data_IF_134746521249
#
_entry.id   IF_134746521249
#
_cell.length_a   1.000
_cell.length_b   1.000
_cell.length_c   1.000
_cell.angle_alpha   90.00
_cell.angle_beta   90.00
_cell.angle_gamma   90.00
#
_symmetry.space_group_name_H-M   'P 1'
#
loop_
_entity.id
_entity.type
_entity.pdbx_description
1 polymer ?
#
# COMPACT_ATOMS: atom_id res chain seq x y z
N UNK A 1 12.62 22.36 3.18
CA UNK A 1 11.35 21.84 3.31
C UNK A 1 10.81 20.40 3.38
N UNK A 2 12.24 19.35 2.77
CA UNK A 2 11.93 17.75 2.75
C UNK A 2 11.80 17.64 4.62
N UNK A 3 12.39 18.10 5.77
CA UNK A 3 12.10 18.04 6.66
C UNK A 3 11.06 18.32 7.57
N UNK A 4 10.29 18.88 7.25
CA UNK A 4 8.89 19.89 7.46
C UNK A 4 7.79 18.07 7.52
N UNK A 5 7.80 17.84 5.51
CA UNK A 5 6.84 17.19 5.56
C UNK A 5 7.11 15.64 6.32
N UNK A 6 8.28 15.68 6.76
CA UNK A 6 8.56 14.17 7.83
C UNK A 6 8.36 14.36 9.06
N UNK A 7 8.04 15.48 9.68
CA UNK A 7 7.87 15.91 10.77
C UNK A 7 6.39 16.20 10.67
N UNK A 8 5.55 16.47 10.02
CA UNK A 8 3.88 16.54 9.49
C UNK A 8 3.61 14.74 9.45
N UNK A 9 4.11 14.03 8.53
CA UNK A 9 4.06 12.99 8.75
C UNK A 9 3.69 12.03 10.11
N UNK A 10 4.94 12.54 10.81
CA UNK A 10 5.28 11.70 11.95
C UNK A 10 4.15 12.34 12.87
N UNK A 11 3.50 13.23 13.14
CA UNK A 11 2.91 13.93 14.03
C UNK A 11 1.45 13.01 13.64
N UNK A 12 1.16 12.91 12.26
CA UNK A 12 -0.27 12.15 11.98
C UNK A 12 -0.70 11.07 12.00
N UNK A 13 0.71 10.06 12.00
CA UNK A 13 1.03 9.02 12.20
C UNK A 13 0.22 8.63 14.18
N UNK A 14 1.63 9.10 14.31
CA UNK A 14 1.23 9.25 16.06
C UNK A 14 -0.90 9.89 16.21
N UNK A 15 -0.95 11.07 15.71
CA UNK A 15 -2.41 11.44 15.81
C UNK A 15 -3.01 10.06 15.99
N UNK A 16 -3.07 9.48 14.41
CA UNK A 16 -4.17 8.60 14.46
C UNK A 16 -4.08 7.32 15.41
N UNK A 17 -2.74 6.98 15.77
CA UNK A 17 -2.40 5.88 16.60
C UNK A 17 -3.34 6.28 18.52
N UNK A 18 -2.72 7.19 18.36
CA UNK A 18 -3.43 8.19 19.90
C UNK A 18 -4.79 7.93 19.64
N UNK A 19 -5.58 8.15 18.34
CA UNK A 19 -7.03 7.89 18.21
C UNK A 19 -7.34 6.87 18.19
N UNK A 20 -6.96 5.83 17.91
CA UNK A 20 -7.37 4.09 18.20
C UNK A 20 -6.96 4.25 19.52
N UNK A 21 -6.39 4.01 20.51
CA UNK A 21 -5.68 4.02 21.91
C UNK A 21 -6.97 4.58 22.82
N UNK A 22 -6.78 5.85 22.25
CA UNK A 22 -8.18 6.64 23.46
C UNK A 22 -9.43 6.53 22.70
N UNK A 23 -9.99 6.70 22.10
CA UNK A 23 -11.13 6.14 21.82
C UNK A 23 -12.11 4.28 22.08
N UNK A 24 -10.90 3.76 22.06
CA UNK A 24 -10.24 1.95 22.52
C UNK A 24 -10.68 0.93 21.13
N UNK A 25 -10.64 1.96 20.17
CA UNK A 25 -11.06 1.07 19.06
C UNK A 25 -9.68 1.48 17.68
N UNK A 26 -9.21 0.32 17.96
CA UNK A 26 -7.86 -0.08 16.99
C UNK A 26 -7.85 -0.10 14.96
N UNK A 27 -9.68 -0.72 15.01
CA UNK A 27 -9.97 -0.09 13.73
C UNK A 27 -9.57 0.86 13.58
N UNK A 28 -9.09 1.87 13.70
CA UNK A 28 -9.11 2.90 13.32
C UNK A 28 -7.69 3.09 12.82
N UNK A 29 -6.45 2.33 13.42
CA UNK A 29 -4.95 2.18 12.55
C UNK A 29 -5.65 1.54 12.01
N UNK A 30 -5.05 2.16 10.21
CA UNK A 30 -4.56 1.75 9.38
C UNK A 30 -3.37 2.08 8.67
N UNK A 31 -2.65 1.00 8.57
CA UNK A 31 -1.02 1.09 8.49
C UNK A 31 -0.55 1.73 7.11
N UNK A 32 -1.73 1.72 6.12
CA UNK A 32 -1.10 1.78 4.83
C UNK A 32 -1.50 3.63 4.94
N UNK A 33 -1.35 4.31 6.09
CA UNK A 33 -1.65 5.69 5.97
C UNK A 33 -0.48 5.99 5.81
N UNK A 34 0.92 5.25 6.44
CA UNK A 34 2.33 5.31 6.18
C UNK A 34 2.73 5.43 4.97
N UNK A 35 2.11 4.47 4.38
CA UNK A 35 2.34 4.03 2.95
C UNK A 35 1.61 5.47 1.99
N UNK A 36 0.47 5.82 2.16
CA UNK A 36 0.04 7.39 1.72
C UNK A 36 0.80 8.39 1.66
N UNK A 37 1.39 8.74 3.07
CA UNK A 37 2.08 10.14 3.99
C UNK A 37 3.02 9.82 3.15
N UNK A 38 3.88 8.69 3.03
CA UNK A 38 5.23 8.13 2.08
C UNK A 38 4.79 8.67 0.96
N UNK A 39 4.02 8.56 0.12
CA UNK A 39 3.90 9.15 -1.43
C UNK A 39 3.27 10.02 -1.36
N UNK A 40 2.68 10.44 -1.00
CA UNK A 40 1.56 11.55 -1.05
C UNK A 40 2.75 13.40 -0.37
N UNK A 41 3.20 13.21 0.68
CA UNK A 41 3.83 14.27 1.64
C UNK A 41 5.41 14.15 1.41
N UNK A 42 5.95 12.67 1.68
CA UNK A 42 7.22 12.55 1.92
C UNK A 42 8.14 12.49 0.64
N UNK A 43 7.78 11.96 -0.58
CA UNK A 43 7.99 11.50 -1.93
C UNK A 43 8.35 13.06 -2.48
N UNK A 44 9.13 13.27 -3.45
CA UNK A 44 9.17 14.59 -3.92
C UNK A 44 8.60 14.52 -5.14
N UNK A 45 8.04 13.76 -5.83
CA UNK A 45 6.86 13.20 -6.45
C UNK A 45 6.29 12.22 -6.40
N UNK A 46 4.81 12.45 -6.50
CA UNK A 46 3.89 11.30 -6.06
C UNK A 46 4.29 10.35 -6.92
N UNK A 47 4.18 8.59 -5.80
CA UNK A 47 4.45 7.44 -7.43
C UNK A 47 3.48 7.27 -7.15
N UNK A 48 1.90 7.95 -7.91
CA UNK A 48 0.90 7.88 -8.19
C UNK A 48 0.47 8.47 -9.19
N UNK A 49 -0.19 8.38 -10.04
CA UNK A 49 -1.17 8.94 -11.21
C UNK A 49 -2.37 9.05 -10.74
N UNK A 50 -3.12 10.23 -9.42
CA UNK A 50 -4.02 10.62 -8.83
C UNK A 50 -4.08 11.77 -8.47
N UNK A 51 -5.36 12.41 -8.41
CA UNK A 51 -5.42 13.65 -7.85
C UNK A 51 -6.07 13.70 -6.39
N UNK A 52 -6.01 14.38 -5.69
CA UNK A 52 -6.35 14.81 -4.65
C UNK A 52 -8.32 14.19 -3.76
N UNK A 53 -9.18 14.05 -5.36
CA UNK A 53 -10.53 13.92 -4.73
C UNK A 53 -10.35 12.50 -5.33
N UNK A 54 -9.80 12.01 -6.50
CA UNK A 54 -9.35 10.85 -6.58
C UNK A 54 -9.08 10.04 -6.08
N UNK A 55 -8.15 10.46 -5.29
CA UNK A 55 -7.41 9.72 -3.49
C UNK A 55 -8.73 9.36 -2.65
N UNK A 56 -9.29 10.54 -2.07
CA UNK A 56 -9.96 10.41 -0.86
C UNK A 56 -11.14 9.69 -1.54
N UNK A 57 -11.89 9.74 -2.57
CA UNK A 57 -13.13 9.14 -3.44
C UNK A 57 -12.75 7.37 -2.94
N UNK A 58 -11.45 7.24 -3.90
CA UNK A 58 -11.19 5.97 -4.07
C UNK A 58 -10.98 4.81 -3.02
N UNK A 59 -10.15 5.47 -2.26
CA UNK A 59 -10.03 5.03 -1.05
C UNK A 59 -10.90 4.80 0.12
N UNK A 60 -12.08 6.09 0.35
CA UNK A 60 -12.96 5.97 0.82
C UNK A 60 -13.69 4.25 0.33
N UNK A 61 -14.32 4.47 -0.76
CA UNK A 61 -15.03 3.50 -1.28
C UNK A 61 -14.17 2.32 -1.22
N UNK A 62 -13.54 1.95 -1.85
CA UNK A 62 -12.73 0.89 -1.30
C UNK A 62 -12.22 0.25 0.39
N UNK A 63 -12.45 1.02 1.14
CA UNK A 63 -12.51 -0.03 2.30
C UNK A 63 -13.79 0.34 2.76
N UNK A 64 -15.34 0.69 2.44
CA UNK A 64 -16.64 0.39 2.62
C UNK A 64 -16.94 -0.87 1.66
N UNK A 65 -16.39 -1.27 0.18
CA UNK A 65 -16.89 -2.34 -0.13
C UNK A 65 -16.17 -3.48 0.57
N UNK A 66 -14.33 -3.73 1.16
CA UNK A 66 -13.96 -4.34 2.11
C UNK A 66 -14.83 -4.83 3.52
N UNK A 67 -15.28 -4.02 4.22
CA UNK A 67 -16.20 -4.31 5.18
C UNK A 67 -17.46 -4.82 4.65
N UNK A 68 -18.12 -3.97 3.51
CA UNK A 68 -19.71 -4.41 3.19
C UNK A 68 -19.10 -6.14 2.90
N UNK A 69 -17.90 -6.82 2.47
CA UNK A 69 -17.55 -8.01 1.59
C UNK A 69 -17.58 -9.12 3.19
N UNK A 70 -16.83 -8.64 4.08
CA UNK A 70 -17.04 -9.17 5.42
C UNK A 70 -18.33 -9.55 6.11
N UNK A 71 -19.24 -8.32 5.90
CA UNK A 71 -19.97 -7.99 7.00
C UNK A 71 -21.82 -8.69 6.56
N UNK A 72 -21.67 -8.83 5.41
CA UNK A 72 -22.58 -9.63 4.02
C UNK A 72 -22.58 -10.75 3.66
N UNK A 73 -21.25 -10.86 3.33
CA UNK A 73 -20.82 -12.44 2.79
C UNK A 73 -20.46 -13.15 3.60
N UNK A 74 -21.24 -14.74 3.60
CA UNK A 74 -20.13 -15.32 4.26
C UNK A 74 -20.28 -16.80 3.45
N UNK A 75 -19.03 -16.22 2.90
CA UNK A 75 -18.20 -17.18 1.74
C UNK A 75 -16.72 -17.39 2.45
N UNK A 76 -16.18 -17.70 1.49
CA UNK A 76 -15.13 -18.59 1.72
C UNK A 76 -13.91 -16.91 0.95
N UNK A 77 -12.57 -17.12 2.30
CA UNK A 77 -11.79 -15.82 2.43
C UNK A 77 -11.33 -15.48 0.83
N UNK A 78 -10.72 -16.79 -0.42
CA UNK A 78 -10.31 -16.62 -1.21
C UNK A 78 -10.98 -15.90 -2.14
N UNK A 79 -12.36 -16.04 -1.76
CA UNK A 79 -13.21 -15.43 -2.74
C UNK A 79 -13.76 -13.91 -2.28
N UNK A 80 -13.43 -13.92 -1.37
CA UNK A 80 -13.42 -12.40 -0.79
C UNK A 80 -12.34 -11.67 -1.04
N UNK A 81 -11.05 -12.05 -1.08
CA UNK A 81 -9.98 -11.47 -1.81
C UNK A 81 -10.06 -11.28 -3.34
N UNK A 82 -11.00 -12.28 -4.17
CA UNK A 82 -10.88 -12.63 -5.49
C UNK A 82 -11.85 -10.95 -5.98
N UNK A 83 -13.09 -11.38 -5.47
CA UNK A 83 -13.90 -9.71 -5.39
C UNK A 83 -13.37 -8.46 -5.00
N UNK A 84 -12.60 -8.16 -3.88
CA UNK A 84 -11.70 -7.33 -3.47
C UNK A 84 -11.02 -6.94 -4.66
N UNK A 85 -9.95 -7.80 -5.05
CA UNK A 85 -9.25 -7.37 -5.77
C UNK A 85 -9.74 -7.00 -7.38
N UNK A 86 -10.40 -7.85 -7.84
CA UNK A 86 -11.47 -7.40 -9.04
C UNK A 86 -11.88 -5.83 -9.22
N UNK A 87 -12.75 -5.68 -8.00
CA UNK A 87 -13.45 -4.58 -7.79
C UNK A 87 -12.15 -3.19 -7.68
N UNK A 88 -10.94 -3.66 -7.04
CA UNK A 88 -9.89 -2.54 -6.89
C UNK A 88 -9.12 -2.08 -8.62
N UNK A 89 -8.97 -3.42 -8.68
CA UNK A 89 -8.28 -3.40 -10.21
C UNK A 89 -9.62 -2.58 -11.33
N UNK A 90 -11.01 -2.55 -11.55
CA UNK A 90 -11.62 -2.32 -12.08
C UNK A 90 -11.57 -0.65 -12.02
N UNK A 91 -11.40 -0.33 -10.52
CA UNK A 91 -12.24 0.99 -10.08
C UNK A 91 -10.51 1.64 -10.67
N UNK A 92 -9.43 1.30 -10.64
CA UNK A 92 -7.54 1.82 -10.84
C UNK A 92 -8.03 2.19 -12.62
N UNK A 93 -8.43 1.17 -13.18
CA UNK A 93 -8.66 0.85 -14.55
C UNK A 93 -9.87 2.54 -14.99
N UNK A 94 -10.85 2.24 -14.46
CA UNK A 94 -12.18 3.40 -14.65
C UNK A 94 -11.59 4.75 -14.19
N UNK A 95 -11.11 4.85 -13.25
CA UNK A 95 -10.43 6.50 -12.97
C UNK A 95 -9.50 6.80 -13.36
N UNK A 96 -8.58 5.58 -14.64
CA UNK A 96 -6.99 5.75 -14.79
C UNK A 96 -6.12 5.99 -14.06
N UNK A 97 -6.39 5.49 -12.87
CA UNK A 97 -5.14 5.93 -11.78
C UNK A 97 -4.17 4.69 -11.40
N UNK A 98 -2.85 5.06 -10.87
CA UNK A 98 -2.02 3.93 -10.19
C UNK A 98 -1.99 4.10 -8.70
N UNK A 99 -3.06 3.82 -7.76
CA UNK A 99 -3.41 4.36 -6.60
C UNK A 99 -3.14 2.99 -6.14
N UNK A 100 -2.07 2.19 -5.94
CA UNK A 100 -1.90 0.49 -5.66
C UNK A 100 -2.44 0.69 -4.02
N UNK A 101 -2.60 1.51 -3.22
CA UNK A 101 -2.68 1.53 -1.68
C UNK A 101 -4.45 0.88 -1.76
N UNK A 102 -4.86 1.32 -2.79
CA UNK A 102 -6.51 1.02 -2.75
C UNK A 102 -7.10 -0.50 -2.49
N UNK A 103 -6.45 -1.12 -2.87
CA UNK A 103 -5.87 -2.75 -3.20
C UNK A 103 -5.86 -3.09 -1.54
N UNK A 104 -5.21 -2.42 -0.81
CA UNK A 104 -4.93 -2.87 0.39
C UNK A 104 -5.85 -2.42 1.35
N UNK A 105 -6.60 -1.36 1.17
CA UNK A 105 -7.81 -0.83 1.82
C UNK A 105 -8.97 -1.39 1.49
N UNK A 106 -9.50 -2.41 0.74
CA UNK A 106 -10.19 -3.23 0.29
C UNK A 106 -10.35 -4.68 0.98
N UNK A 107 -8.48 -4.74 0.98
CA UNK A 107 -8.39 -6.43 1.09
C UNK A 107 -8.08 -6.49 2.56
N UNK A 108 -7.61 -5.35 3.52
CA UNK A 108 -7.22 -5.51 5.26
C UNK A 108 -8.44 -5.95 5.82
N UNK A 109 -9.59 -5.53 5.69
CA UNK A 109 -10.76 -5.52 6.39
C UNK A 109 -11.25 -7.00 6.59
N UNK A 110 -11.09 -7.79 5.36
CA UNK A 110 -11.30 -9.20 5.01
C UNK A 110 -9.64 -9.93 5.75
N UNK A 111 -8.77 -9.75 5.66
CA UNK A 111 -7.73 -10.09 6.64
C UNK A 111 -7.80 -10.54 8.15
N UNK A 112 -8.36 -9.09 8.62
CA UNK A 112 -8.78 -8.80 9.90
C UNK A 112 -9.51 -8.95 10.44
N UNK A 113 -10.75 -9.73 9.37
CA UNK A 113 -12.47 -10.17 9.68
C UNK A 113 -13.22 -9.17 10.19
N UNK A 114 -13.01 -7.77 10.10
CA UNK A 114 -13.21 -6.95 10.53
C UNK A 114 -15.01 -6.48 9.89
N UNK A 115 -15.60 -6.12 10.71
CA UNK A 115 -17.04 -6.64 10.15
C UNK A 115 -17.89 -4.95 10.71
N UNK A 116 -17.25 -3.75 11.49
CA UNK A 116 -17.60 -2.51 11.87
C UNK A 116 -17.30 -1.43 11.05
N UNK A 117 -18.35 -0.56 11.05
CA UNK A 117 -18.46 0.66 10.25
C UNK A 117 -17.12 1.46 10.74
N UNK A 118 -16.41 1.44 12.09
CA UNK A 118 -15.59 2.12 12.11
C UNK A 118 -13.77 2.09 11.28
N UNK A 119 -13.69 0.74 10.86
CA UNK A 119 -12.13 0.96 9.77
C UNK A 119 -12.88 2.07 8.85
N UNK A 120 -13.82 1.54 7.24
CA UNK A 120 -13.99 2.66 6.63
C UNK A 120 -14.41 4.07 7.14
N UNK A 121 -15.18 4.31 8.09
CA UNK A 121 -15.27 5.90 8.51
C UNK A 121 -14.06 6.19 9.01
N UNK A 122 -13.16 5.37 9.54
CA UNK A 122 -11.78 6.26 10.02
C UNK A 122 -10.53 6.01 8.66
N UNK A 123 -10.86 5.41 7.73
CA UNK A 123 -10.22 5.08 6.36
C UNK A 123 -10.50 6.98 5.94
N UNK A 124 -12.04 7.15 5.55
CA UNK A 124 -12.97 7.83 4.82
C UNK A 124 -11.55 9.12 5.56
N UNK A 125 -12.20 9.11 6.95
CA UNK A 125 -11.66 10.62 7.79
C UNK A 125 -9.97 11.08 7.52
N UNK A 126 -8.96 9.73 7.55
CA UNK A 126 -8.12 10.03 7.22
C UNK A 126 -7.23 10.32 6.14
N UNK A 127 -7.98 10.04 5.13
CA UNK A 127 -7.77 10.36 3.63
C UNK A 127 -8.70 11.60 3.30
N UNK A 128 -9.33 12.01 3.93
CA UNK A 128 -9.81 13.30 3.86
C UNK A 128 -7.89 14.63 4.72
N UNK A 129 -8.59 14.05 5.72
CA UNK A 129 -7.24 14.66 6.25
C UNK A 129 -5.93 14.78 5.75
N UNK A 130 -5.48 13.59 4.70
CA UNK A 130 -4.25 13.57 3.92
C UNK A 130 -4.17 14.65 2.65
N UNK A 131 -5.67 14.68 2.42
CA UNK A 131 -6.00 15.52 1.15
C UNK A 131 -6.15 17.52 1.35
N UNK A 132 -6.32 17.70 2.72
CA UNK A 132 -6.42 18.63 3.26
C UNK A 132 -4.90 19.27 3.85
N UNK A 133 -4.46 18.47 4.38
CA UNK A 133 -3.08 18.60 4.72
C UNK A 133 -2.02 19.17 3.33
N UNK A 134 -2.35 18.17 2.73
CA UNK A 134 -1.71 17.78 1.29
C UNK A 134 -1.22 19.52 0.21
N UNK A 135 -3.16 19.55 0.46
CA UNK A 135 -3.29 21.09 0.06
C UNK A 135 -2.47 22.09 0.63
N UNK A 136 -2.87 22.35 1.75
CA UNK A 136 -2.42 22.95 2.92
C UNK A 136 -0.79 23.50 2.50
N UNK A 137 -0.03 22.33 2.25
CA UNK A 137 1.61 22.50 2.33
C UNK A 137 1.69 22.46 0.94
N UNK A 138 0.90 22.18 -0.34
CA UNK A 138 1.02 23.34 -1.19
C UNK A 138 1.02 24.78 -1.21
N UNK A 139 0.17 25.06 -1.17
CA UNK A 139 -0.61 26.57 -0.69
C UNK A 139 0.44 27.24 0.04
N UNK A 140 0.96 27.05 1.15
CA UNK A 140 2.41 27.20 1.70
C UNK A 140 3.83 27.23 1.07
N UNK A 141 3.67 26.25 0.02
CA UNK A 141 5.32 26.31 -0.79
C UNK A 141 6.17 25.60 0.28
N UNK A 142 5.56 24.00 1.49
CA UNK A 142 6.00 23.51 1.88
C UNK A 142 6.27 22.17 0.74
N UNK A 143 5.33 21.98 -0.01
CA UNK A 143 5.44 20.98 -1.22
C UNK A 143 5.01 21.82 -2.50
N UNK A 144 5.64 21.18 -3.79
CA UNK A 144 5.25 21.33 -5.02
C UNK A 144 3.88 21.19 -5.58
N UNK A 145 3.36 22.31 -5.94
CA UNK A 145 1.82 21.33 -6.13
C UNK A 145 2.27 20.40 -7.71
N UNK A 146 1.42 19.53 -7.37
CA UNK A 146 1.95 18.40 -8.41
C UNK A 146 1.44 18.59 -9.94
N UNK A 147 1.46 18.85 -10.94
CA UNK A 147 1.30 19.05 -12.09
C UNK A 147 0.55 17.90 -12.67
N UNK A 148 -0.63 17.77 -12.60
CA UNK A 148 -1.72 16.42 -12.90
C UNK A 148 -1.93 17.04 -14.02
N UNK A 149 -0.74 16.71 -14.99
CA UNK A 149 -1.11 16.54 -16.10
C UNK A 149 -2.41 15.56 -16.84
N UNK A 150 -3.30 17.15 -16.43
CA UNK A 150 -4.96 16.38 -17.51
C UNK A 150 -4.64 16.08 -18.85
N UNK A 151 -4.75 15.20 -19.47
CA UNK A 151 -4.80 15.19 -20.88
C UNK A 151 -6.11 15.81 -21.12
N UNK A 152 -6.12 17.23 -20.93
CA UNK A 152 -7.40 17.95 -21.43
C UNK A 152 -6.70 18.14 -22.98
N UNK A 153 -7.27 17.91 -24.11
CA UNK A 153 -7.99 18.39 -25.54
C UNK A 153 -9.03 17.18 -26.13
N UNK A 154 -9.89 17.75 -25.75
CA UNK A 154 -10.78 17.95 -26.39
C UNK A 154 -11.40 18.86 -27.75
N UNK A 155 -10.23 19.50 -28.09
CA UNK A 155 -10.25 20.55 -29.39
C UNK A 155 -8.63 20.76 -29.75
N UNK A 156 -7.52 20.49 -29.73
CA UNK A 156 -5.93 20.36 -29.55
C UNK A 156 -5.56 19.04 -30.13
N UNK A 157 -5.04 19.17 -31.63
CA UNK A 157 -4.34 19.36 -32.75
C UNK A 157 -3.79 17.31 -32.21
N UNK A 158 -4.03 16.76 -33.51
CA UNK A 158 -3.30 16.18 -34.30
C UNK A 158 -1.78 15.80 -34.29
N UNK A 159 -1.42 14.98 -33.04
CA UNK A 159 -0.25 14.92 -33.18
C UNK A 159 -0.65 13.25 -32.01
N UNK A 160 -1.09 12.36 -32.67
CA UNK A 160 -1.61 11.05 -32.36
C UNK A 160 -0.09 10.77 -31.68
N UNK A 161 0.13 10.76 -30.27
CA UNK A 161 0.86 10.25 -29.48
C UNK A 161 -0.46 8.95 -29.59
N UNK A 162 -0.17 7.74 -30.27
CA UNK A 162 -0.61 6.95 -30.11
C UNK A 162 -0.82 6.03 -28.49
N UNK A 163 -1.58 6.52 -27.86
CA UNK A 163 -1.93 5.61 -26.55
C UNK A 163 -3.22 4.93 -27.11
N UNK A 164 -3.59 5.05 -28.39
CA UNK A 164 -4.66 3.87 -28.46
C UNK A 164 -3.79 2.75 -28.81
N UNK A 165 -4.50 1.76 -28.37
CA UNK A 165 -3.93 0.47 -28.22
C UNK A 165 -2.66 -0.93 -27.63
N UNK A 166 -3.03 0.12 -25.92
CA UNK A 166 -2.73 -1.02 -25.63
C UNK A 166 -3.86 -2.15 -25.26
N UNK A 167 -3.92 -3.20 -26.36
CA UNK A 167 -4.73 -4.12 -26.29
C UNK A 167 -5.34 -4.88 -25.58
N UNK A 168 -6.73 -4.14 -25.39
CA UNK A 168 -8.14 -4.86 -23.97
C UNK A 168 -7.51 -6.19 -23.99
N UNK A 169 -6.91 -7.17 -24.87
CA UNK A 169 -6.32 -8.64 -24.36
C UNK A 169 -5.24 -8.56 -23.28
N UNK A 170 -4.43 -7.99 -24.03
CA UNK A 170 -3.23 -7.41 -22.51
C UNK A 170 -3.45 -7.19 -21.42
N UNK A 171 -4.56 -5.66 -21.00
CA UNK A 171 -4.96 -5.51 -19.75
C UNK A 171 -5.50 -6.75 -19.21
N UNK A 172 -6.38 -6.98 -19.90
CA UNK A 172 -7.37 -8.58 -19.46
C UNK A 172 -6.40 -10.07 -19.45
N UNK A 173 -5.44 -10.12 -19.83
CA UNK A 173 -4.38 -11.31 -19.53
C UNK A 173 -3.74 -10.69 -18.56
N UNK A 174 -3.38 -9.10 -18.44
CA UNK A 174 -2.36 -9.15 -17.57
C UNK A 174 -3.40 -9.27 -15.92
N UNK A 175 -4.54 -8.97 -15.89
CA UNK A 175 -5.89 -8.94 -14.69
C UNK A 175 -5.64 -10.61 -14.50
N UNK A 176 -5.89 -11.39 -15.34
CA UNK A 176 -5.97 -12.93 -15.05
C UNK A 176 -4.90 -13.45 -14.46
N UNK A 177 -3.65 -12.94 -15.01
CA UNK A 177 -2.42 -13.34 -14.60
C UNK A 177 -2.17 -13.14 -12.99
N UNK A 178 -2.36 -11.56 -12.80
CA UNK A 178 -2.25 -11.37 -11.39
C UNK A 178 -3.59 -11.65 -10.59
N UNK A 179 -4.75 -11.79 -10.82
CA UNK A 179 -5.44 -12.68 -9.83
C UNK A 179 -4.93 -14.05 -9.59
N UNK A 180 -4.61 -14.87 -10.67
CA UNK A 180 -4.08 -16.38 -10.67
C UNK A 180 -3.06 -16.41 -8.91
N UNK A 181 -2.31 -15.59 -9.65
CA UNK A 181 -0.91 -15.68 -8.68
C UNK A 181 -1.06 -15.24 -6.99
N UNK A 182 -2.36 -14.16 -6.95
CA UNK A 182 -2.46 -13.89 -5.61
C UNK A 182 -3.44 -14.90 -5.08
N UNK A 183 -4.29 -15.61 -5.71
CA UNK A 183 -5.45 -16.94 -5.35
C UNK A 183 -4.19 -17.99 -5.06
N UNK A 184 -3.10 -18.52 -5.73
CA UNK A 184 -2.54 -19.80 -5.73
C UNK A 184 -1.49 -19.12 -4.22
N UNK A 185 -0.85 -18.10 -4.22
CA UNK A 185 -0.43 -17.84 -2.97
C UNK A 185 -1.00 -17.52 -1.88
N UNK A 186 -2.33 -17.23 -2.07
CA UNK A 186 -3.35 -17.08 -0.87
C UNK A 186 -3.40 -18.37 -0.38
N UNK A 187 -3.56 -20.10 -1.51
CA UNK A 187 -4.09 -21.03 -1.25
C UNK A 187 -3.58 -21.55 -0.09
N UNK A 188 -2.27 -21.20 0.64
CA UNK A 188 -1.54 -22.48 1.42
C UNK A 188 -1.69 -21.84 2.57
N UNK A 189 -0.97 -20.16 2.56
CA UNK A 189 -1.20 -19.08 4.16
C UNK A 189 -3.24 -19.24 4.48
N UNK A 190 -3.78 -19.35 3.86
CA UNK A 190 -5.08 -19.46 4.10
C UNK A 190 -5.67 -20.50 4.69
N UNK A 191 -5.24 -21.78 4.55
CA UNK A 191 -5.50 -23.18 4.88
C UNK A 191 -4.74 -23.15 6.37
N UNK A 192 -3.18 -22.75 6.47
CA UNK A 192 -2.61 -22.80 7.83
C UNK A 192 -3.07 -21.78 8.72
N UNK A 193 -3.85 -20.78 8.66
CA UNK A 193 -4.21 -19.68 9.25
C UNK A 193 -3.55 -18.73 9.63
N UNK A 194 -2.28 -18.89 8.89
CA UNK A 194 -1.30 -17.57 8.82
C UNK A 194 -1.29 -16.71 7.87
N UNK A 195 -2.46 -15.77 8.12
CA UNK A 195 -2.39 -14.72 6.53
C UNK A 195 -1.65 -13.54 6.54
N UNK A 196 -0.98 -13.49 7.51
CA UNK A 196 0.57 -12.49 7.27
C UNK A 196 1.30 -12.61 6.14
N UNK A 197 1.53 -14.07 5.50
CA UNK A 197 2.18 -14.01 4.22
C UNK A 197 1.44 -13.69 3.26
N UNK A 198 0.06 -13.32 3.04
CA UNK A 198 -0.24 -12.30 2.09
C UNK A 198 -0.99 -10.90 2.65
N UNK A 199 -0.22 -10.65 3.41
CA UNK A 199 -0.11 -8.51 4.31
C UNK A 199 -1.09 -8.32 3.05
N UNK A 200 -1.67 -7.30 3.30
CA UNK A 200 -1.96 -6.44 1.93
C UNK A 200 -1.16 -5.52 1.42
N UNK A 201 -0.47 -5.16 1.83
CA UNK A 201 1.54 -4.31 1.68
C UNK A 201 2.08 -5.09 0.35
N UNK A 202 1.43 -6.20 0.85
CA UNK A 202 2.99 -7.31 0.03
C UNK A 202 2.25 -8.04 -1.39
N UNK A 203 0.85 -7.51 -1.28
CA UNK A 203 0.29 -7.56 -2.55
C UNK A 203 0.58 -6.31 -3.85
N UNK A 204 0.64 -5.20 -2.32
CA UNK A 204 0.27 -4.16 -3.47
C UNK A 204 2.05 -3.59 -3.90
N UNK A 205 2.79 -4.61 -3.39
CA UNK A 205 4.35 -4.51 -3.83
C UNK A 205 4.32 -5.71 -4.79
N UNK A 206 3.40 -6.68 -4.88
CA UNK A 206 3.35 -7.02 -5.77
C UNK A 206 2.83 -6.30 -7.51
N UNK A 207 1.65 -6.21 -7.15
CA UNK A 207 1.00 -5.14 -7.99
C UNK A 207 1.96 -3.85 -8.62
N UNK A 208 2.74 -3.30 -7.83
CA UNK A 208 4.20 -2.52 -7.82
C UNK A 208 5.26 -3.09 -9.10
N UNK A 209 5.63 -4.23 -8.27
CA UNK A 209 6.59 -5.00 -9.52
C UNK A 209 6.32 -6.09 -10.44
N UNK A 210 4.51 -5.90 -10.62
CA UNK A 210 4.25 -6.51 -12.16
C UNK A 210 3.96 -5.47 -13.07
N UNK A 211 4.51 -4.01 -12.87
CA UNK A 211 4.64 -3.09 -14.04
C UNK A 211 6.15 -2.85 -13.83
N UNK A 212 6.00 -3.40 -15.31
CA UNK A 212 7.62 -3.23 -16.25
C UNK A 212 8.31 -1.76 -15.98
N UNK A 213 7.90 -0.87 -16.12
CA UNK A 213 8.72 0.26 -16.15
C UNK A 213 9.17 1.00 -14.33
N UNK A 214 8.47 0.29 -13.50
CA UNK A 214 8.57 0.44 -11.77
C UNK A 214 9.91 0.53 -11.63
N UNK A 215 9.93 2.22 -10.92
CA UNK A 215 11.67 1.81 -10.37
C UNK A 215 12.14 0.98 -9.65
N UNK A 216 10.67 0.26 -9.00
CA UNK A 216 11.25 -0.99 -7.73
C UNK A 216 12.06 -1.87 -8.24
N UNK A 217 12.01 -2.59 -9.80
CA UNK A 217 12.19 -3.08 -10.41
C UNK A 217 14.25 -3.07 -10.52
N UNK A 218 14.23 -1.63 -10.34
CA UNK A 218 15.98 -1.62 -10.85
C UNK A 218 16.42 -2.07 -9.08
N UNK A 219 16.09 -2.36 -8.40
CA UNK A 219 16.28 -2.01 -6.64
C UNK A 219 16.11 -3.37 -6.04
N UNK A 220 15.39 -4.53 -6.55
CA UNK A 220 14.91 -5.95 -6.28
C UNK A 220 15.51 -6.03 -4.85
N UNK A 221 16.65 -6.54 -4.96
CA UNK A 221 17.85 -7.08 -3.49
C UNK A 221 17.18 -5.69 -2.04
N UNK A 222 17.29 -4.54 -2.26
CA UNK A 222 17.38 -3.63 -1.70
C UNK A 222 15.69 -3.56 -0.91
N UNK A 223 14.76 -3.23 -2.23
CA UNK A 223 13.26 -3.34 -1.62
C UNK A 223 13.08 -4.78 -0.43
N UNK A 224 13.73 -5.99 -1.11
CA UNK A 224 13.10 -7.08 -0.32
C UNK A 224 13.99 -7.07 1.28
N UNK A 225 14.91 -6.53 1.13
CA UNK A 225 15.71 -6.13 2.43
C UNK A 225 15.06 -4.71 3.32
N UNK A 226 14.61 -3.89 2.36
CA UNK A 226 13.92 -2.76 3.35
C UNK A 226 12.21 -3.06 3.77
N UNK A 227 11.75 -4.22 3.13
CA UNK A 227 10.72 -4.68 3.84
C UNK A 227 10.69 -5.86 4.94
N UNK A 228 11.67 -6.59 4.93
CA UNK A 228 12.55 -7.68 5.96
C UNK A 228 12.56 -6.34 7.41
N UNK A 229 13.40 -5.32 6.52
CA UNK A 229 13.76 -4.59 7.78
C UNK A 229 12.61 -3.97 8.61
N UNK A 230 12.01 -3.42 8.04
CA UNK A 230 10.54 -2.70 8.34
C UNK A 230 9.73 -3.29 8.65
N UNK A 231 9.10 -4.71 8.66
CA UNK A 231 8.58 -5.73 9.21
C UNK A 231 9.19 -6.16 11.04
N UNK A 232 10.76 -6.17 10.46
CA UNK A 232 11.31 -6.57 12.14
C UNK A 232 11.47 -5.34 12.94
N UNK A 233 11.49 -4.14 12.83
CA UNK A 233 11.55 -3.18 13.67
C UNK A 233 9.87 -3.16 14.05
N UNK A 234 9.27 -3.14 13.52
CA UNK A 234 7.96 -2.77 13.82
C UNK A 234 7.17 -4.08 14.56
N UNK A 235 7.79 -5.26 14.48
CA UNK A 235 7.71 -6.32 15.27
C UNK A 235 8.24 -5.90 16.58
N UNK A 236 9.75 -5.75 16.52
CA UNK A 236 10.42 -5.38 17.65
C UNK A 236 10.03 -4.71 18.32
N UNK A 237 9.64 -3.27 17.96
CA UNK A 237 9.12 -2.31 18.87
C UNK A 237 8.00 -2.47 19.43
N UNK A 238 7.19 -3.16 18.95
CA UNK A 238 6.06 -3.81 19.50
C UNK A 238 5.85 -4.55 20.67
N UNK A 239 7.00 -5.53 20.66
CA UNK A 239 7.51 -6.61 21.70
C UNK A 239 8.23 -5.76 22.35
N UNK A 240 8.96 -5.18 22.63
CA UNK A 240 9.73 -4.56 23.35
C UNK A 240 8.95 -3.38 23.81
N UNK A 241 8.64 -2.22 23.37
CA UNK A 241 7.83 -0.81 24.18
C UNK A 241 6.39 -1.21 24.81
N UNK A 242 5.18 -1.97 24.07
CA UNK A 242 4.01 -1.84 24.19
C UNK A 242 4.11 -3.44 25.12
N UNK A 243 4.36 -4.32 24.67
CA UNK A 243 4.48 -5.79 25.39
C UNK A 243 5.24 -5.99 26.38
N UNK A 244 6.48 -6.01 26.72
CA UNK A 244 7.52 -5.76 27.68
C UNK A 244 7.34 -4.43 28.65
N UNK A 245 7.51 -3.17 28.20
CA UNK A 245 7.67 -2.06 28.87
C UNK A 245 6.41 -1.36 29.30
N UNK A 246 5.08 -2.01 28.77
CA UNK A 246 3.53 -1.24 28.53
C UNK A 246 3.52 -0.07 28.20
N UNK A 247 4.41 0.36 27.59
CA UNK A 247 4.37 1.83 26.72
C UNK A 247 2.66 1.71 25.75
N UNK A 248 2.29 2.93 25.52
CA UNK A 248 1.18 3.37 24.64
C UNK A 248 1.12 2.89 23.33
N UNK A 249 0.43 2.22 22.43
CA UNK A 249 0.86 2.04 21.45
C UNK A 249 1.21 3.55 20.23
N UNK A 250 0.40 4.63 20.35
CA UNK A 250 0.98 5.58 19.42
C UNK A 250 2.16 6.17 20.10
N UNK A 251 3.48 5.81 20.94
CA UNK A 251 4.43 6.08 21.22
C UNK A 251 5.27 4.86 20.17
N UNK A 252 4.81 3.61 20.07
CA UNK A 252 5.17 2.60 19.45
C UNK A 252 5.20 3.49 18.31
N UNK A 253 4.26 3.41 17.52
CA UNK A 253 3.97 3.89 16.19
C UNK A 253 4.90 5.55 15.86
N UNK A 254 5.20 6.13 16.61
CA UNK A 254 6.23 7.31 16.69
C UNK A 254 7.56 6.70 16.31
N UNK A 255 8.11 5.86 17.23
CA UNK A 255 9.03 5.52 17.10
C UNK A 255 9.65 4.54 15.94
N UNK A 256 8.61 3.73 15.68
CA UNK A 256 8.52 2.97 14.28
C UNK A 256 8.40 4.03 12.85
N UNK A 257 7.79 5.02 13.14
CA UNK A 257 7.82 5.84 12.02
C UNK A 257 8.96 6.68 11.99
N UNK A 258 9.73 6.94 13.11
CA UNK A 258 10.95 7.74 12.81
C UNK A 258 12.06 6.60 12.53
N UNK A 259 12.04 5.34 12.82
CA UNK A 259 12.99 4.39 12.17
C UNK A 259 12.70 4.38 10.68
N UNK A 260 11.44 4.30 10.27
CA UNK A 260 11.34 4.15 9.04
C UNK A 260 11.63 5.14 8.04
N UNK A 261 11.54 6.29 8.09
CA UNK A 261 11.97 7.76 7.64
C UNK A 261 13.40 7.61 7.70
N UNK A 262 13.99 7.46 8.77
CA UNK A 262 15.10 6.86 8.91
C UNK A 262 16.19 6.22 7.38
N UNK A 263 15.53 4.69 7.69
CA UNK A 263 15.28 3.84 6.57
C UNK A 263 15.78 4.60 5.02
N UNK A 264 14.02 5.73 4.65
CA UNK A 264 14.07 5.81 3.78
C UNK A 264 15.08 7.18 3.30
N UNK A 265 15.39 7.31 3.94
CA UNK A 265 16.79 8.75 3.75
C UNK A 265 17.96 8.09 3.47
N UNK A 266 18.37 6.91 4.69
CA UNK A 266 19.61 6.15 4.72
C UNK A 266 20.13 5.87 3.26
N UNK A 267 18.59 5.50 2.44
CA UNK A 267 18.58 4.16 1.16
C UNK A 267 18.44 4.83 0.27
N UNK A 268 17.82 6.53 0.13
CA UNK A 268 16.68 6.96 -0.79
C UNK A 268 16.33 6.44 -1.85
N UNK A 269 15.47 5.36 -1.27
CA UNK A 269 14.68 4.76 -1.90
C UNK A 269 13.10 4.92 -0.64
N UNK A 270 12.29 5.39 -1.11
CA UNK A 270 10.85 5.86 -0.66
C UNK A 270 9.94 4.44 -1.48
N UNK A 271 9.60 3.66 -0.49
CA UNK A 271 9.05 2.54 -0.99
C UNK A 271 7.67 1.98 0.15
N UNK A 272 6.58 3.07 -0.48
CA UNK A 272 5.33 3.17 0.31
C UNK A 272 4.70 2.03 1.08
N UNK A 273 4.76 0.66 0.68
CA UNK A 273 4.32 -0.37 1.37
C UNK A 273 5.39 -0.83 2.46
N UNK A 274 6.42 -0.45 2.67
CA UNK A 274 7.45 -1.07 3.90
C UNK A 274 6.78 0.16 4.94
N UNK A 275 6.22 1.49 4.92
CA UNK A 275 5.49 1.54 5.84
C UNK A 275 4.46 1.28 6.14
N UNK A 276 3.47 0.97 5.64
CA UNK A 276 2.74 -0.21 6.54
C UNK A 276 2.86 -1.34 6.96
N UNK A 277 3.72 -2.13 5.91
CA UNK A 277 4.69 -3.36 6.98
C UNK A 277 4.84 -2.89 8.15
N UNK A 278 5.41 -1.72 8.47
CA UNK A 278 6.29 -1.32 9.50
C UNK A 278 4.84 -1.28 11.02
N UNK A 279 3.81 -1.06 10.42
CA UNK A 279 2.94 -0.25 11.32
C UNK A 279 2.06 -1.69 11.55
N UNK A 280 1.61 -2.69 10.19
CA UNK A 280 0.59 -3.64 10.37
C UNK A 280 0.59 -4.50 11.75
N UNK A 281 2.41 -4.41 12.39
CA UNK A 281 1.93 -5.03 13.97
C UNK A 281 1.58 -4.76 14.76
N UNK A 282 1.51 -3.32 14.73
CA UNK A 282 0.17 -2.84 15.75
C UNK A 282 -1.07 -3.39 16.27
N UNK A 283 -1.79 -4.13 14.62
CA UNK A 283 -2.76 -4.48 14.61
C UNK A 283 -2.70 -5.80 14.91
N UNK A 284 -1.62 -6.66 15.30
CA UNK A 284 -2.00 -7.81 15.39
C UNK A 284 -1.80 -8.47 16.62
N UNK A 285 -2.42 -9.92 16.91
CA UNK A 285 -2.39 -10.53 17.99
C UNK A 285 -0.75 -11.02 18.67
N UNK A 286 -0.32 -11.51 20.09
CA UNK A 286 0.97 -10.79 20.73
C UNK A 286 1.45 -12.43 20.50
N UNK A 287 0.82 -13.39 20.41
CA UNK A 287 1.03 -14.75 20.04
C UNK A 287 1.50 -14.93 18.87
N UNK A 288 1.21 -14.21 17.72
CA UNK A 288 1.62 -14.69 16.36
C UNK A 288 2.70 -13.58 16.01
N UNK A 289 3.35 -12.75 16.83
CA UNK A 289 3.91 -11.83 16.52
C UNK A 289 5.29 -11.46 16.14
N UNK A 290 5.87 -12.79 16.73
CA UNK A 290 7.38 -13.12 16.52
C UNK A 290 7.53 -13.56 14.88
N UNK A 291 6.63 -14.58 14.94
CA UNK A 291 6.35 -15.07 12.98
C UNK A 291 6.31 -14.14 12.19
N UNK A 292 5.75 -12.65 12.37
CA UNK A 292 5.51 -11.84 11.15
C UNK A 292 6.90 -11.39 10.36
N UNK A 293 7.64 -10.97 11.26
CA UNK A 293 8.93 -10.60 10.14
C UNK A 293 8.90 -12.08 9.50
N UNK A 294 8.70 -13.52 9.31
CA UNK A 294 9.59 -14.28 8.59
C UNK A 294 8.36 -14.15 7.57
N UNK A 295 6.95 -14.44 7.72
CA UNK A 295 5.97 -14.12 6.70
C UNK A 295 6.08 -13.70 6.16
N UNK A 296 6.18 -11.90 6.26
CA UNK A 296 6.69 -10.96 5.14
C UNK A 296 7.96 -11.24 4.29
N UNK A 297 9.11 -11.60 5.37
CA UNK A 297 10.29 -12.09 4.11
C UNK A 297 9.71 -12.83 2.93
N UNK A 298 8.91 -14.17 3.67
CA UNK A 298 8.66 -15.09 2.50
C UNK A 298 7.69 -14.88 1.68
N UNK A 299 6.43 -13.74 2.25
CA UNK A 299 5.37 -13.72 1.58
C UNK A 299 6.38 -12.40 -0.10
N UNK A 300 7.37 -11.68 0.83
CA UNK A 300 7.79 -10.72 -0.25
C UNK A 300 8.16 -11.57 -1.68
N UNK A 301 9.43 -12.45 -1.06
CA UNK A 301 9.87 -13.13 -1.57
C UNK A 301 9.23 -13.95 -2.77
N UNK A 302 8.43 -14.86 -2.97
CA UNK A 302 7.29 -15.09 -3.36
C UNK A 302 6.77 -14.45 -4.08
N UNK A 303 6.23 -13.25 -3.61
CA UNK A 303 5.46 -12.81 -4.46
C UNK A 303 6.34 -11.84 -5.87
N UNK A 304 7.28 -11.22 -5.58
CA UNK A 304 8.62 -10.52 -5.97
C UNK A 304 9.26 -11.68 -7.09
N UNK A 305 9.27 -13.00 -7.16
CA UNK A 305 9.49 -13.97 -7.97
C UNK A 305 8.56 -13.84 -8.82
N UNK A 306 7.44 -14.35 -8.58
CA UNK A 306 6.33 -14.31 -9.51
C UNK A 306 5.99 -13.05 -10.71
N UNK A 307 6.13 -11.81 -9.50
CA UNK A 307 6.56 -10.71 -10.56
C UNK A 307 7.36 -10.48 -11.66
N UNK A 308 8.25 -10.33 -11.08
CA UNK A 308 9.48 -11.16 -12.41
C UNK A 308 9.57 -12.06 -13.23
N UNK A 309 9.01 -13.25 -12.88
CA UNK A 309 9.17 -14.00 -13.80
C UNK A 309 7.63 -14.10 -14.67
N UNK A 310 6.54 -13.63 -14.44
CA UNK A 310 5.61 -13.46 -15.45
C UNK A 310 5.48 -12.12 -16.05
N UNK A 311 6.00 -11.03 -15.57
CA UNK A 311 5.53 -10.02 -16.15
C UNK A 311 7.05 -9.72 -16.55
N UNK A 312 8.07 -10.66 -17.33
CA UNK A 312 8.95 -10.02 -18.24
C UNK A 312 8.71 -8.95 -19.22
N UNK A 313 9.98 -7.73 -18.89
CA UNK A 313 10.50 -6.52 -19.75
C UNK A 313 10.80 -7.45 -21.05
N UNK A 314 10.00 -7.61 -22.28
CA UNK A 314 10.29 -8.65 -23.50
C UNK A 314 11.08 -8.07 -24.35
N UNK A 315 11.24 -6.46 -24.13
CA UNK A 315 12.17 -5.39 -24.72
C UNK A 315 13.88 -5.19 -24.51
N UNK A 316 13.80 -5.86 -23.27
CA UNK A 316 15.15 -5.82 -22.99
C UNK A 316 16.35 -7.10 -23.44
N UNK A 317 15.85 -7.92 -23.94
CA UNK A 317 16.90 -8.99 -24.22
C UNK A 317 17.03 -8.94 -25.56
N UNK A 318 16.42 -8.33 -26.48
CA UNK A 318 16.53 -7.67 -28.16
C UNK A 318 17.80 -6.42 -28.28
N UNK A 319 18.25 -6.33 -26.91
CA UNK A 319 19.53 -5.56 -27.01
C UNK A 319 20.47 -5.88 -26.25
N UNK A 320 20.90 -7.46 -25.58
CA UNK A 320 21.35 -8.09 -25.26
C UNK A 320 22.11 -9.54 -26.28
N UNK A 321 20.76 -9.48 -27.08
CA UNK A 321 21.09 -10.76 -28.11
C UNK A 321 21.81 -10.43 -29.34
N UNK A 322 21.90 -8.65 -29.56
CA UNK A 322 22.46 -8.03 -30.84
C UNK A 322 23.60 -6.98 -30.70
N UNK A 323 24.31 -7.17 -29.31
CA UNK A 323 25.39 -6.92 -28.66
C UNK A 323 26.72 -8.11 -28.34
#
# INVERSE_FOLDING_TARGET
MKKKRYVFSLIFTIFMVFCAEYLNQLEIIFPEILALLSGAWIAENQPWKVNKVQLFLLMSISSFVGVILVKYLSIHILVKISIAFTFSYIMLRLTKTTIIPLISACILPILLNTSTWVYPISVTIMCALIVIFQYIMEVRGIRNAEKYVKEDTLLGNLVTVDMEDVSEQYTIKKYFKTLLIILLVSFIPVKTSNLYFIAPPLIVTFMEFSEPSSPARKSVKKIIFILLVASFIGTTLRIFLNVYLQFPLWLVAGITTLCIFTIFEKTSIIFPPAGAISLLPLLLNTDGLYLYPIQVFIGSCIFIFFALFIFRNDKIDDYELNN
#
